data_IF_490429439378
#
_entry.id   IF_490429439378
#
_cell.length_a   1.000
_cell.length_b   1.000
_cell.length_c   1.000
_cell.angle_alpha   90.00
_cell.angle_beta   90.00
_cell.angle_gamma   90.00
#
_symmetry.space_group_name_H-M   'P 1'
#
loop_
_entity.id
_entity.type
_entity.pdbx_description
1 polymer ?
#
# COMPACT_ATOMS: atom_id res chain seq x y z
N UNK A 1 52.01 21.96 -15.75
CA UNK A 1 50.98 21.52 -16.69
C UNK A 1 50.12 20.48 -17.00
N UNK A 2 51.11 18.84 -16.42
CA UNK A 2 50.57 17.84 -16.97
C UNK A 2 49.90 17.61 -15.57
N UNK A 3 50.13 17.93 -13.97
CA UNK A 3 48.97 17.05 -13.29
C UNK A 3 47.89 17.74 -13.06
N UNK A 4 47.35 19.16 -13.52
CA UNK A 4 46.20 19.83 -13.02
C UNK A 4 45.07 19.02 -14.35
N UNK A 5 45.57 18.29 -15.59
CA UNK A 5 45.04 17.96 -16.74
C UNK A 5 44.51 16.39 -16.22
N UNK A 6 45.11 15.73 -15.12
CA UNK A 6 44.80 14.50 -14.68
C UNK A 6 43.68 14.57 -13.80
N UNK A 7 43.73 15.56 -12.92
CA UNK A 7 43.00 15.63 -11.80
C UNK A 7 41.40 15.97 -12.16
N UNK A 8 41.54 17.45 -13.26
CA UNK A 8 40.09 17.04 -13.44
C UNK A 8 39.48 15.71 -14.63
N UNK A 9 40.38 14.64 -15.14
CA UNK A 9 39.94 14.05 -15.75
C UNK A 9 39.05 12.53 -14.55
N UNK A 10 39.79 12.63 -13.34
CA UNK A 10 39.23 12.01 -12.71
C UNK A 10 38.35 12.02 -11.83
N UNK A 11 38.07 13.63 -11.58
CA UNK A 11 36.88 14.56 -10.79
C UNK A 11 35.63 14.06 -11.75
N UNK A 12 35.77 14.33 -13.37
CA UNK A 12 34.85 14.32 -13.99
C UNK A 12 34.11 12.46 -14.07
N UNK A 13 35.59 11.20 -14.21
CA UNK A 13 35.44 10.43 -13.93
C UNK A 13 34.77 9.64 -12.87
N UNK A 14 34.60 10.20 -11.22
CA UNK A 14 34.21 9.86 -10.30
C UNK A 14 33.04 10.21 -10.08
N UNK A 15 32.44 11.51 -10.82
CA UNK A 15 31.55 12.58 -11.03
C UNK A 15 30.42 11.85 -11.81
N UNK A 16 30.74 11.14 -12.87
CA UNK A 16 29.98 10.71 -14.06
C UNK A 16 29.73 9.13 -13.22
N UNK A 17 30.49 8.33 -12.74
CA UNK A 17 30.41 7.28 -12.08
C UNK A 17 29.13 7.25 -10.84
N UNK A 18 29.21 8.15 -9.81
CA UNK A 18 28.41 8.68 -8.68
C UNK A 18 27.02 9.08 -8.93
N UNK A 19 26.97 9.41 -10.32
CA UNK A 19 25.60 10.32 -11.08
C UNK A 19 24.82 8.68 -11.78
N UNK A 20 25.75 8.04 -12.41
CA UNK A 20 25.10 6.72 -13.09
C UNK A 20 25.15 5.53 -11.96
N UNK A 21 25.67 5.56 -10.57
CA UNK A 21 24.99 5.01 -9.29
C UNK A 21 23.52 5.35 -8.64
N UNK A 22 23.60 6.82 -8.60
CA UNK A 22 22.39 7.15 -8.41
C UNK A 22 21.37 6.98 -9.36
N UNK A 23 21.48 7.03 -10.66
CA UNK A 23 20.30 6.90 -11.92
C UNK A 23 19.97 5.58 -11.73
N UNK A 24 20.44 4.52 -11.10
CA UNK A 24 20.32 2.51 -11.58
C UNK A 24 19.43 2.33 -10.16
N UNK A 25 18.20 1.65 -10.59
CA UNK A 25 17.57 1.56 -9.17
C UNK A 25 18.67 0.11 -8.29
N UNK A 26 18.48 -0.15 -6.94
CA UNK A 26 19.19 -0.30 -6.00
C UNK A 26 19.31 -2.16 -6.17
N UNK A 27 17.96 -2.56 -6.96
CA UNK A 27 17.66 -3.97 -7.32
C UNK A 27 17.87 -4.42 -8.37
N UNK A 28 17.90 -3.37 -9.81
CA UNK A 28 18.21 -3.60 -10.59
C UNK A 28 16.60 -3.33 -11.85
N UNK A 29 15.70 -3.40 -11.12
CA UNK A 29 14.12 -2.87 -11.72
C UNK A 29 14.43 -1.93 -12.95
N UNK A 30 13.64 -1.69 -13.90
CA UNK A 30 13.06 -0.72 -14.69
C UNK A 30 12.07 0.41 -13.72
N UNK A 31 12.07 1.81 -14.12
CA UNK A 31 11.66 2.97 -13.54
C UNK A 31 10.46 2.58 -13.52
N UNK A 32 9.51 1.75 -14.33
CA UNK A 32 8.01 1.24 -13.99
C UNK A 32 7.95 0.04 -13.83
N UNK A 33 8.98 -0.93 -13.31
CA UNK A 33 8.91 -2.12 -12.59
C UNK A 33 8.34 -2.01 -11.43
N UNK A 34 7.43 -3.14 -11.00
CA UNK A 34 7.05 -3.34 -9.74
C UNK A 34 8.12 -4.15 -8.97
N UNK A 35 8.15 -4.10 -7.68
CA UNK A 35 9.26 -5.64 -6.40
C UNK A 35 8.32 -6.72 -6.76
N UNK A 36 9.20 -7.79 -7.01
CA UNK A 36 8.30 -9.44 -6.79
C UNK A 36 7.23 -9.31 -5.78
N UNK A 37 6.21 -9.13 -6.29
CA UNK A 37 4.73 -9.47 -5.27
C UNK A 37 4.14 -10.57 -5.15
N UNK A 38 4.09 -10.82 -3.59
CA UNK A 38 3.24 -12.68 -3.38
C UNK A 38 2.12 -11.89 -2.49
N UNK A 39 0.73 -12.99 -2.70
CA UNK A 39 -0.31 -12.90 -1.77
C UNK A 39 -0.73 -14.40 -1.52
N UNK A 40 -0.68 -14.77 -0.13
CA UNK A 40 -0.58 -15.79 0.68
C UNK A 40 -2.07 -16.01 1.11
N UNK A 41 -3.04 -16.07 0.94
CA UNK A 41 -4.27 -16.46 1.59
C UNK A 41 -4.82 -17.36 2.59
N UNK A 42 -5.40 -17.08 3.41
CA UNK A 42 -5.36 -18.13 4.28
C UNK A 42 -4.47 -18.45 5.67
N UNK A 43 -3.72 -17.11 5.59
CA UNK A 43 -2.57 -17.16 6.21
C UNK A 43 -2.89 -17.51 8.15
N UNK A 44 -4.08 -17.22 8.61
CA UNK A 44 -4.40 -17.06 9.59
C UNK A 44 -5.34 -17.85 9.91
N UNK A 45 -5.28 -18.99 10.85
CA UNK A 45 -6.62 -20.22 11.11
C UNK A 45 -7.84 -19.43 11.70
N UNK A 46 -7.79 -18.58 12.26
CA UNK A 46 -9.09 -18.10 13.16
C UNK A 46 -10.15 -16.38 12.56
N UNK A 47 -8.83 -16.33 11.67
CA UNK A 47 -9.87 -15.14 10.85
C UNK A 47 -10.88 -15.40 9.61
N UNK A 48 -11.99 -14.49 9.66
CA UNK A 48 -13.08 -14.89 8.60
C UNK A 48 -12.16 -14.12 6.90
N UNK A 49 -10.88 -13.66 6.89
CA UNK A 49 -10.18 -13.57 5.52
C UNK A 49 -8.93 -13.09 6.19
N UNK A 50 -7.71 -13.56 5.83
CA UNK A 50 -6.59 -13.13 5.88
C UNK A 50 -5.36 -13.58 4.76
N UNK A 51 -4.54 -12.62 4.50
CA UNK A 51 -3.70 -12.40 3.55
C UNK A 51 -2.33 -11.68 4.10
N UNK A 52 -1.06 -12.32 4.33
CA UNK A 52 0.39 -11.93 3.77
C UNK A 52 0.45 -11.50 2.54
N UNK A 53 1.22 -10.43 2.80
CA UNK A 53 0.99 -9.72 0.99
C UNK A 53 2.46 -9.19 1.38
N UNK A 54 3.52 -9.71 0.66
CA UNK A 54 4.78 -8.88 0.33
C UNK A 54 5.18 -8.12 -1.00
N UNK A 55 5.82 -7.14 -0.98
CA UNK A 55 5.94 -6.27 -1.90
C UNK A 55 7.97 -6.15 -1.65
N UNK A 56 8.61 -7.21 -2.40
CA UNK A 56 9.90 -7.64 -2.58
C UNK A 56 10.17 -7.94 -1.08
N UNK A 57 10.91 -7.21 -0.35
CA UNK A 57 11.15 -7.22 1.42
C UNK A 57 10.13 -6.23 2.08
N UNK A 58 9.23 -5.79 1.75
CA UNK A 58 7.81 -5.32 2.78
C UNK A 58 7.09 -6.57 2.78
N UNK A 59 6.62 -6.64 3.99
CA UNK A 59 5.69 -7.73 4.08
C UNK A 59 4.44 -7.18 5.29
N UNK A 60 3.11 -7.11 4.90
CA UNK A 60 2.07 -6.83 5.40
C UNK A 60 1.13 -8.12 6.06
N UNK A 61 1.31 -8.36 7.36
CA UNK A 61 -0.31 -9.09 7.44
C UNK A 61 -1.78 -8.74 7.45
N UNK A 62 -2.35 -9.13 6.50
CA UNK A 62 -3.80 -8.47 7.14
C UNK A 62 -4.89 -9.12 7.23
N UNK A 63 -5.69 -9.14 8.43
CA UNK A 63 -6.54 -10.15 8.71
C UNK A 63 -7.64 -9.55 9.16
N UNK A 64 -8.79 -10.13 8.40
CA UNK A 64 -9.87 -9.63 8.72
C UNK A 64 -10.91 -10.40 10.35
N UNK A 65 -11.35 -9.74 10.98
CA UNK A 65 -12.49 -9.90 11.88
C UNK A 65 -14.09 -9.61 11.65
N UNK A 66 -14.85 -10.31 11.49
CA UNK A 66 -16.56 -10.31 11.06
C UNK A 66 -17.21 -10.09 12.23
N UNK A 67 -18.01 -8.76 12.62
CA UNK A 67 -18.97 -8.84 13.76
C UNK A 67 -20.03 -8.75 13.65
N UNK A 68 -20.96 -9.48 13.91
CA UNK A 68 -22.55 -9.21 13.49
C UNK A 68 -23.10 -7.77 14.03
N UNK A 69 -23.50 -6.70 13.74
CA UNK A 69 -23.86 -5.73 13.94
C UNK A 69 -22.92 -4.50 13.88
N UNK A 70 -23.27 -3.09 13.85
CA UNK A 70 -22.72 -2.12 13.71
C UNK A 70 -22.52 -1.17 14.64
N UNK A 71 -21.31 0.03 14.34
CA UNK A 71 -21.19 0.79 15.54
C UNK A 71 -23.01 1.54 15.85
N UNK A 72 -22.75 2.05 17.42
CA UNK A 72 -24.02 2.64 17.70
C UNK A 72 -24.55 3.84 16.88
N UNK A 73 -23.55 4.46 16.26
CA UNK A 73 -24.00 5.74 15.68
C UNK A 73 -24.12 5.04 14.18
N UNK A 74 -24.34 3.98 14.05
CA UNK A 74 -24.92 3.52 12.53
C UNK A 74 -25.80 2.27 12.53
N UNK A 75 -26.33 2.07 13.86
CA UNK A 75 -27.29 0.92 13.83
C UNK A 75 -28.62 1.63 13.79
N UNK A 76 -29.80 0.58 13.12
CA UNK A 76 -30.66 0.81 12.36
C UNK A 76 -31.13 1.59 10.97
N UNK A 77 -29.62 1.86 10.24
CA UNK A 77 -29.63 2.48 9.05
C UNK A 77 -29.82 1.38 8.28
N UNK A 78 -29.98 -0.08 8.62
CA UNK A 78 -29.40 -1.09 7.07
C UNK A 78 -28.04 -0.66 6.71
N UNK A 79 -26.91 -0.03 6.81
CA UNK A 79 -25.67 -0.26 6.34
C UNK A 79 -24.62 -0.72 7.41
N UNK A 80 -23.83 -1.39 6.58
CA UNK A 80 -22.58 -1.89 7.36
C UNK A 80 -21.61 -1.23 7.44
N UNK A 81 -20.70 -1.73 8.03
CA UNK A 81 -19.38 -0.73 8.46
C UNK A 81 -18.10 -1.74 8.25
N UNK A 82 -17.10 -1.11 7.35
CA UNK A 82 -15.69 -1.75 7.42
C UNK A 82 -14.83 -0.61 7.76
N UNK A 83 -13.72 -0.88 8.66
CA UNK A 83 -12.67 -0.32 9.04
C UNK A 83 -11.19 -1.05 9.00
N UNK A 84 -10.12 -0.47 9.48
CA UNK A 84 -8.72 -0.88 9.51
C UNK A 84 -8.03 -0.49 10.60
N UNK A 85 -7.35 -0.91 11.19
CA UNK A 85 -5.89 -1.19 12.02
C UNK A 85 -4.41 -1.35 11.33
N UNK A 86 -3.59 -0.40 11.96
CA UNK A 86 -2.24 -0.57 10.81
C UNK A 86 -1.36 -0.45 12.35
N UNK A 87 -0.22 -1.33 12.13
CA UNK A 87 0.63 -1.52 13.19
C UNK A 87 1.67 -1.62 12.87
N UNK A 88 3.05 -1.38 13.01
CA UNK A 88 4.12 -2.07 12.69
C UNK A 88 5.09 -2.67 13.65
N UNK A 89 5.51 -3.92 13.50
CA UNK A 89 6.56 -4.56 14.77
C UNK A 89 7.64 -3.62 14.65
N UNK A 90 8.22 -4.14 16.18
CA UNK A 90 9.73 -3.44 16.54
C UNK A 90 10.40 -3.23 15.80
N UNK A 91 11.09 -4.33 15.21
CA UNK A 91 11.44 -4.74 14.79
C UNK A 91 11.23 -5.04 12.88
N UNK A 92 10.32 -4.30 12.56
CA UNK A 92 10.08 -4.16 11.28
C UNK A 92 11.05 -3.26 9.97
N UNK A 93 11.97 -2.55 11.23
CA UNK A 93 12.66 -1.46 10.41
C UNK A 93 14.01 -1.98 10.60
N UNK A 94 14.87 -1.34 10.22
CA UNK A 94 16.75 -1.58 10.26
C UNK A 94 16.46 -1.53 11.68
N UNK A 95 15.88 -0.58 12.86
CA UNK A 95 16.48 -0.38 14.05
C UNK A 95 15.11 -0.36 14.82
N UNK A 96 14.91 -0.82 16.01
CA UNK A 96 13.79 -1.16 16.97
C UNK A 96 12.89 -0.05 17.59
N UNK A 97 11.81 0.10 16.87
CA UNK A 97 11.02 1.44 17.26
C UNK A 97 10.17 0.22 18.80
N UNK A 98 10.06 1.41 19.72
CA UNK A 98 9.05 1.66 20.71
C UNK A 98 7.50 0.83 19.96
N UNK A 99 7.09 -0.01 21.03
CA UNK A 99 5.58 -0.32 20.90
C UNK A 99 4.74 0.80 21.10
N UNK A 100 3.89 1.17 20.37
CA UNK A 100 3.05 2.46 20.74
C UNK A 100 1.83 2.24 21.96
N UNK A 101 1.26 0.51 22.28
CA UNK A 101 0.51 0.42 22.88
C UNK A 101 1.66 0.47 23.89
N UNK A 102 2.79 0.61 24.71
CA UNK A 102 3.33 0.54 25.90
C UNK A 102 3.68 2.31 25.98
N UNK A 103 3.57 2.82 24.89
CA UNK A 103 3.64 4.50 25.50
C UNK A 103 2.20 5.06 25.74
N UNK A 104 0.75 4.31 25.71
CA UNK A 104 -0.47 4.41 25.87
C UNK A 104 -1.11 5.49 24.96
N UNK A 105 -0.44 5.60 23.82
CA UNK A 105 -1.23 6.44 22.75
C UNK A 105 -0.70 6.10 21.10
N UNK A 106 -1.32 6.05 20.10
CA UNK A 106 -1.63 5.61 19.28
C UNK A 106 -0.51 6.74 18.62
N UNK A 107 0.04 6.85 17.87
CA UNK A 107 0.71 7.80 16.62
C UNK A 107 -0.11 8.72 15.36
N UNK A 108 0.08 9.79 15.39
CA UNK A 108 -0.40 10.70 14.38
C UNK A 108 -0.54 10.12 12.80
N UNK A 109 0.73 9.46 12.85
CA UNK A 109 1.02 8.55 11.45
C UNK A 109 0.34 7.04 10.92
N UNK A 110 -0.07 6.17 12.51
CA UNK A 110 -0.59 5.23 12.83
C UNK A 110 -1.93 5.48 12.69
N UNK A 111 -2.54 6.51 13.28
CA UNK A 111 -3.92 6.99 12.81
C UNK A 111 -3.92 7.00 11.48
N UNK A 112 -3.35 8.36 10.56
CA UNK A 112 -3.70 8.39 9.18
C UNK A 112 -3.73 7.15 8.73
N UNK A 113 -2.60 6.57 8.70
CA UNK A 113 -2.84 4.84 7.91
C UNK A 113 -4.37 4.19 8.11
N UNK A 114 -4.42 4.07 9.36
CA UNK A 114 -5.87 2.92 9.95
C UNK A 114 -6.48 3.91 8.83
N UNK A 115 -7.09 5.08 8.72
CA UNK A 115 -7.65 5.70 8.25
C UNK A 115 -7.82 5.65 6.54
N UNK A 116 -6.77 5.62 5.89
CA UNK A 116 -6.72 5.74 4.63
C UNK A 116 -7.50 4.32 4.02
N UNK A 117 -6.51 3.47 4.35
CA UNK A 117 -6.93 1.57 4.38
C UNK A 117 -8.21 2.02 4.49
N UNK A 118 -9.13 2.18 5.79
CA UNK A 118 -10.14 2.07 5.87
C UNK A 118 -11.41 2.83 4.82
N UNK A 119 -10.44 3.83 4.69
CA UNK A 119 -11.55 4.86 3.59
C UNK A 119 -11.63 3.61 1.88
N UNK A 120 -10.26 3.53 1.72
CA UNK A 120 -9.76 2.47 0.97
C UNK A 120 -11.03 1.50 -0.07
N UNK A 121 -10.85 0.46 1.71
CA UNK A 121 -11.85 -0.58 1.73
C UNK A 121 -13.11 -0.25 1.18
N UNK A 122 -13.51 0.95 1.83
CA UNK A 122 -14.95 1.21 1.56
C UNK A 122 -15.72 1.77 0.16
N UNK A 123 -14.24 1.89 -0.47
CA UNK A 123 -14.75 2.55 -1.87
C UNK A 123 -14.92 0.68 -2.58
N UNK A 124 -14.61 -0.14 -2.25
CA UNK A 124 -14.48 -1.35 -2.71
C UNK A 124 -16.19 -2.50 -2.37
N UNK A 125 -17.11 -1.94 -1.55
CA UNK A 125 -17.79 -2.53 -0.89
C UNK A 125 -19.13 -1.42 -1.04
N UNK A 126 -19.97 -2.27 -1.32
CA UNK A 126 -21.81 -1.67 -1.03
C UNK A 126 -21.96 -2.09 0.43
N UNK A 127 -21.93 -1.03 1.27
CA UNK A 127 -22.26 -0.94 2.73
C UNK A 127 -23.77 -1.71 2.92
N UNK A 128 -24.63 -1.29 1.69
CA UNK A 128 -25.92 -1.95 2.26
C UNK A 128 -26.74 -3.37 2.03
N UNK A 129 -25.78 -3.61 0.74
CA UNK A 129 -25.34 -5.07 0.66
C UNK A 129 -24.73 -5.62 1.31
N UNK A 130 -23.87 -4.87 2.09
CA UNK A 130 -22.79 -6.11 3.59
C UNK A 130 -24.24 -5.96 4.21
N UNK A 131 -25.30 -4.90 4.62
CA UNK A 131 -26.01 -5.09 5.74
C UNK A 131 -25.35 -4.50 7.12
N UNK A 132 -25.98 -4.76 7.98
CA UNK A 132 -25.85 -4.63 9.15
C UNK A 132 -24.26 -5.24 10.12
N UNK A 133 -23.42 -5.26 9.33
CA UNK A 133 -21.69 -6.26 9.90
C UNK A 133 -20.94 -5.27 9.92
N UNK A 134 -20.15 -5.45 10.74
CA UNK A 134 -18.69 -5.04 10.98
C UNK A 134 -17.48 -5.58 10.41
N UNK A 135 -16.72 -5.22 9.76
CA UNK A 135 -15.80 -5.99 9.25
C UNK A 135 -14.32 -4.88 10.24
N UNK A 136 -13.56 -5.33 10.78
CA UNK A 136 -12.33 -4.44 11.06
C UNK A 136 -11.13 -5.47 11.02
N UNK A 137 -10.44 -5.14 9.82
CA UNK A 137 -8.96 -5.18 9.15
C UNK A 137 -8.01 -4.79 10.15
N UNK A 138 -7.15 -5.42 10.63
CA UNK A 138 -5.74 -5.82 11.16
C UNK A 138 -4.47 -5.48 9.93
N UNK A 139 -3.91 -4.76 9.92
CA UNK A 139 -2.69 -4.95 9.22
C UNK A 139 -1.19 -4.40 9.76
N UNK A 140 -0.83 -5.41 9.86
CA UNK A 140 0.86 -5.64 10.95
C UNK A 140 1.63 -6.05 9.46
N UNK A 141 2.61 -4.47 9.81
CA UNK A 141 3.79 -4.64 9.16
C UNK A 141 4.68 -5.69 9.88
N UNK A 142 5.19 -6.73 9.44
CA UNK A 142 6.26 -7.56 9.39
C UNK A 142 7.79 -7.40 9.32
N UNK A 143 7.76 -6.59 7.99
CA UNK A 143 9.08 -6.21 7.76
C UNK A 143 8.65 -4.71 6.60
N UNK A 144 9.44 -3.84 6.73
CA UNK A 144 9.26 -2.93 6.04
C UNK A 144 10.35 -2.22 5.27
N UNK A 145 10.27 -2.12 3.85
CA UNK A 145 11.31 -1.74 3.37
C UNK A 145 10.88 -0.98 2.12
N UNK A 146 9.89 0.29 2.38
CA UNK A 146 9.17 1.13 1.68
C UNK A 146 7.57 0.76 1.55
N UNK A 147 6.62 1.31 1.07
CA UNK A 147 5.17 0.88 0.34
C UNK A 147 4.36 0.28 1.44
N UNK A 148 4.69 0.33 2.81
CA UNK A 148 4.08 -0.54 3.95
C UNK A 148 2.17 0.25 3.64
N UNK A 149 2.20 1.38 3.42
CA UNK A 149 0.83 1.38 3.89
C UNK A 149 -0.07 0.90 2.09
N UNK A 150 0.50 1.53 1.00
CA UNK A 150 -0.05 0.28 -0.02
C UNK A 150 -0.23 -1.13 -0.24
N UNK A 151 1.23 -1.25 0.22
CA UNK A 151 0.91 -3.00 0.64
C UNK A 151 -0.05 -3.51 0.87
N UNK A 152 -0.18 -2.99 2.72
CA UNK A 152 -1.42 -2.96 3.46
C UNK A 152 -2.92 -2.71 2.65
N UNK A 153 -3.02 -1.59 2.35
CA UNK A 153 -4.68 -1.52 1.18
C UNK A 153 -4.45 -2.58 0.31
N UNK A 154 -3.37 -2.89 -0.42
CA UNK A 154 -3.65 -4.25 -1.18
C UNK A 154 -4.12 -5.45 -0.86
N UNK A 155 -2.95 -5.87 0.47
CA UNK A 155 -3.43 -7.25 1.17
C UNK A 155 -4.60 -7.33 2.08
N UNK A 156 -5.20 -6.00 2.65
CA UNK A 156 -6.21 -5.70 3.57
C UNK A 156 -7.79 -5.79 2.57
N UNK A 157 -7.46 -5.89 0.69
CA UNK A 157 -8.46 -6.27 -0.08
C UNK A 157 -8.51 -7.25 -0.15
N UNK A 158 -7.71 -8.35 -0.52
CA UNK A 158 -7.81 -9.51 -0.05
C UNK A 158 -8.77 -9.93 0.94
N UNK A 159 -8.12 -9.89 2.02
CA UNK A 159 -8.24 -10.02 2.91
C UNK A 159 -9.88 -10.05 3.43
N UNK A 160 -10.32 -8.75 3.04
CA UNK A 160 -12.25 -8.45 3.08
C UNK A 160 -12.76 -9.35 2.13
N UNK A 161 -12.09 -9.80 0.95
CA UNK A 161 -13.09 -10.64 -0.31
C UNK A 161 -13.29 -11.63 0.46
N UNK A 162 -12.00 -12.54 1.84
CA UNK A 162 -12.13 -13.42 2.13
C UNK A 162 -13.33 -13.55 3.04
N UNK A 163 -13.06 -12.44 3.56
CA UNK A 163 -14.39 -12.32 5.05
C UNK A 163 -15.72 -12.23 4.60
N UNK A 164 -16.16 -11.04 3.20
CA UNK A 164 -17.02 -10.98 2.64
C UNK A 164 -18.09 -12.54 2.06
N UNK A 165 -16.91 -12.94 1.28
CA UNK A 165 -16.90 -14.71 1.39
C UNK A 165 -17.57 -15.80 2.06
N UNK A 166 -16.89 -15.57 3.28
CA UNK A 166 -17.45 -16.52 4.07
C UNK A 166 -18.88 -15.27 5.15
N UNK A 167 -19.15 -14.41 4.97
CA UNK A 167 -20.58 -14.17 5.26
C UNK A 167 -21.28 -14.62 4.52
N UNK A 168 -21.03 -14.99 2.87
CA UNK A 168 -21.86 -14.99 2.38
C UNK A 168 -22.44 -16.52 2.15
N UNK A 169 -21.39 -17.62 2.57
CA UNK A 169 -21.56 -18.66 2.84
C UNK A 169 -22.34 -18.93 3.97
N UNK A 170 -22.87 -17.89 5.11
CA UNK A 170 -23.38 -18.32 6.40
C UNK A 170 -24.55 -17.58 6.00
N UNK A 171 -25.01 -16.75 5.02
CA UNK A 171 -25.89 -16.56 4.49
C UNK A 171 -26.31 -14.93 5.48
N UNK A 172 -25.50 -14.34 5.54
CA UNK A 172 -25.35 -13.37 6.61
C UNK A 172 -25.03 -11.94 5.95
N UNK A 173 -25.32 -11.77 4.69
CA UNK A 173 -25.10 -10.70 3.99
C UNK A 173 -26.74 -9.94 3.61
N UNK A 174 -27.20 -9.02 3.48
CA UNK A 174 -28.04 -8.32 3.13
C UNK A 174 -28.47 -8.41 1.75
N UNK A 175 -27.56 -8.61 0.93
CA UNK A 175 -27.54 -8.77 -0.79
C UNK A 175 -26.44 -10.00 -1.44
N UNK A 176 -26.71 -10.49 -2.41
CA UNK A 176 -25.23 -11.08 -2.88
C UNK A 176 -24.63 -9.93 -3.69
N UNK A 177 -23.23 -10.19 -3.39
CA UNK A 177 -22.19 -9.60 -4.03
C UNK A 177 -22.03 -8.20 -3.61
N UNK A 178 -21.69 -7.95 -2.03
CA UNK A 178 -21.63 -6.88 -1.48
C UNK A 178 -20.01 -5.48 -2.39
N UNK A 179 -18.80 -7.12 -2.63
CA UNK A 179 -17.94 -6.25 -3.30
C UNK A 179 -18.58 -5.54 -5.00
N UNK A 180 -18.32 -4.22 -5.19
CA UNK A 180 -18.23 -3.48 -6.30
C UNK A 180 -16.91 -2.95 -7.23
N UNK A 181 -16.00 -3.10 -6.41
CA UNK A 181 -14.66 -2.80 -7.00
C UNK A 181 -13.50 -3.86 -6.36
N UNK A 182 -12.70 -4.12 -7.07
CA UNK A 182 -11.14 -4.13 -6.53
C UNK A 182 -10.36 -2.73 -6.21
N UNK A 183 -9.37 -3.12 -5.47
CA UNK A 183 -8.45 -1.73 -4.64
C UNK A 183 -7.17 -2.40 -4.15
N UNK A 184 -6.73 -1.63 -5.14
CA UNK A 184 -5.26 -1.49 -5.27
C UNK A 184 -4.28 -0.42 -5.10
N UNK A 185 -3.14 -0.28 -4.56
CA UNK A 185 -2.06 1.00 -3.74
C UNK A 185 -0.68 0.74 -4.31
N UNK A 186 -0.21 1.80 -4.55
CA UNK A 186 1.07 1.78 -5.14
C UNK A 186 1.78 3.06 -4.40
N UNK A 187 3.11 2.71 -4.22
CA UNK A 187 4.27 4.25 -4.60
C UNK A 187 4.66 4.31 -5.51
N UNK A 188 4.73 6.00 -5.85
CA UNK A 188 5.12 6.53 -6.95
C UNK A 188 6.26 7.61 -6.60
N UNK A 189 7.26 7.73 -6.99
CA UNK A 189 7.96 8.97 -6.95
C UNK A 189 9.01 9.51 -7.81
N UNK A 190 9.58 10.82 -7.57
CA UNK A 190 10.89 11.70 -8.92
C UNK A 190 12.08 10.67 -7.75
N UNK A 191 12.77 10.77 -8.05
CA UNK A 191 14.31 9.77 -7.91
C UNK A 191 15.41 10.27 -8.46
N UNK A 192 16.16 11.14 -8.34
CA UNK A 192 17.12 11.64 -8.98
C UNK A 192 16.56 12.01 -10.36
N UNK A 193 15.17 12.78 -10.49
CA UNK A 193 14.49 13.64 -11.75
C UNK A 193 13.88 12.48 -12.54
N UNK A 194 13.48 11.45 -12.14
CA UNK A 194 13.08 10.37 -12.67
C UNK A 194 11.52 9.78 -12.08
N UNK A 195 10.74 9.84 -13.09
CA UNK A 195 9.20 8.96 -12.21
C UNK A 195 9.56 7.72 -11.93
N UNK A 196 9.49 6.68 -10.67
CA UNK A 196 9.56 5.67 -10.71
C UNK A 196 8.11 5.00 -9.85
N UNK A 197 8.07 3.74 -10.06
CA UNK A 197 6.93 2.75 -9.54
C UNK A 197 7.83 2.14 -8.29
N UNK A 198 6.68 2.12 -7.02
CA UNK A 198 6.97 1.03 -6.09
C UNK A 198 8.08 1.45 -5.27
N UNK A 199 8.43 2.39 -4.82
CA UNK A 199 9.73 2.68 -4.00
C UNK A 199 10.19 1.82 -3.00
N UNK A 200 11.14 1.20 -3.22
CA UNK A 200 11.62 0.56 -2.03
C UNK A 200 12.63 1.75 -0.97
N UNK A 201 12.62 1.56 0.46
CA UNK A 201 13.16 2.22 1.53
C UNK A 201 14.22 2.99 0.95
N UNK A 202 15.09 2.86 0.06
CA UNK A 202 16.06 3.28 -0.07
C UNK A 202 16.22 4.22 -1.00
N UNK A 203 15.13 3.94 -2.06
CA UNK A 203 14.38 4.96 -2.78
C UNK A 203 13.65 6.26 -2.30
N UNK A 204 12.87 5.89 -1.59
CA UNK A 204 11.75 6.52 -0.75
C UNK A 204 12.31 7.67 0.00
N UNK A 205 13.53 7.58 0.67
CA UNK A 205 14.42 8.39 1.76
C UNK A 205 14.69 8.74 0.61
N UNK A 206 15.36 8.77 -0.52
CA UNK A 206 15.80 9.93 -1.39
C UNK A 206 14.94 10.36 -2.40
N UNK A 207 13.52 10.15 -2.42
CA UNK A 207 13.11 11.05 -3.23
C UNK A 207 12.75 12.38 -2.89
N UNK A 208 12.87 13.38 -4.55
CA UNK A 208 12.70 14.41 -4.52
C UNK A 208 10.56 14.98 -4.27
N UNK A 209 9.90 13.88 -4.53
CA UNK A 209 8.42 13.86 -4.30
C UNK A 209 8.26 12.18 -4.14
N UNK A 210 7.43 12.27 -2.95
CA UNK A 210 6.62 10.68 -2.64
C UNK A 210 5.17 10.66 -2.95
N UNK A 211 4.72 9.47 -3.34
CA UNK A 211 3.14 9.61 -3.73
C UNK A 211 2.67 8.60 -3.47
N UNK A 212 1.71 8.45 -2.98
CA UNK A 212 1.13 6.76 -2.66
C UNK A 212 -0.56 7.46 -3.17
N UNK A 213 -0.63 6.52 -4.33
CA UNK A 213 -1.83 6.17 -4.88
C UNK A 213 -2.57 4.74 -4.88
N UNK A 214 -3.93 5.68 -4.59
CA UNK A 214 -5.00 4.18 -4.25
C UNK A 214 -6.00 3.98 -5.60
N UNK A 215 -6.30 2.87 -6.53
CA UNK A 215 -6.49 2.81 -7.44
C UNK A 215 -7.86 1.72 -7.29
N UNK A 216 -9.29 1.92 -7.79
CA UNK A 216 -10.24 0.90 -8.03
C UNK A 216 -9.93 0.01 -9.39
N UNK A 217 -10.32 -1.23 -9.59
CA UNK A 217 -10.64 -2.19 -10.63
C UNK A 217 -10.54 -1.39 -12.39
N UNK A 218 -11.50 -0.45 -11.52
CA UNK A 218 -12.05 0.24 -13.12
C UNK A 218 -10.76 1.46 -13.28
N UNK A 219 -9.99 1.84 -12.63
CA UNK A 219 -9.01 2.93 -12.83
C UNK A 219 -9.66 3.95 -12.13
N UNK A 220 -10.40 4.03 -11.55
CA UNK A 220 -10.28 5.72 -10.88
C UNK A 220 -9.64 5.54 -9.60
N UNK A 221 -9.71 6.77 -8.98
CA UNK A 221 -8.76 7.14 -7.89
C UNK A 221 -9.44 7.47 -6.90
N UNK A 222 -9.20 6.73 -6.10
CA UNK A 222 -9.73 6.73 -4.74
C UNK A 222 -9.07 7.78 -3.85
N UNK A 223 -7.20 7.75 -3.81
CA UNK A 223 -6.71 8.36 -3.08
C UNK A 223 -5.59 8.99 -3.51
N UNK A 224 -5.28 9.83 -3.79
CA UNK A 224 -3.80 10.49 -4.12
C UNK A 224 -3.24 11.33 -2.75
N UNK A 225 -2.41 10.96 -2.78
CA UNK A 225 -1.16 11.27 -1.34
C UNK A 225 0.13 11.93 -1.85
N UNK A 226 0.39 13.11 -1.82
CA UNK A 226 1.76 13.26 -2.49
C UNK A 226 2.36 14.50 -1.82
N UNK A 227 4.27 14.74 -1.53
CA UNK A 227 4.42 15.49 -0.92
C UNK A 227 6.26 15.92 -1.88
N UNK A 228 6.25 17.38 -1.43
CA UNK A 228 7.32 17.31 -2.62
C UNK A 228 8.44 17.57 -1.03
N UNK A 229 9.39 17.11 -0.56
CA UNK A 229 10.57 17.19 0.23
C UNK A 229 11.51 18.09 0.11
N UNK A 230 11.33 18.84 -1.27
CA UNK A 230 12.22 20.34 -1.21
C UNK A 230 11.35 21.04 -2.08
N UNK A 231 12.01 20.57 -3.71
CA UNK A 231 11.26 21.61 -5.03
C UNK A 231 10.13 20.95 -5.60
N UNK A 232 9.33 21.61 -5.39
CA UNK A 232 7.82 21.36 -5.94
C UNK A 232 8.00 20.26 -7.02
N UNK A 233 6.80 19.69 -7.28
CA UNK A 233 7.10 18.81 -8.42
C UNK A 233 6.19 19.66 -9.59
N UNK A 234 6.16 19.50 -11.61
CA UNK A 234 5.52 19.83 -11.76
C UNK A 234 4.36 19.37 -12.07
N UNK A 235 3.27 20.14 -12.97
CA UNK A 235 2.25 19.04 -13.73
C UNK A 235 2.46 17.76 -14.49
N UNK A 236 3.26 18.34 -15.39
CA UNK A 236 3.95 16.77 -16.09
C UNK A 236 4.78 16.09 -14.93
N UNK A 237 5.18 16.34 -14.22
CA UNK A 237 5.73 15.08 -13.53
C UNK A 237 4.65 14.12 -12.45
N UNK A 238 3.61 15.35 -11.88
CA UNK A 238 2.22 14.85 -11.62
C UNK A 238 1.70 13.58 -12.13
N UNK A 239 1.70 14.18 -13.46
CA UNK A 239 0.73 13.26 -14.53
C UNK A 239 1.63 11.86 -14.84
N UNK A 240 2.54 12.14 -14.95
CA UNK A 240 3.87 10.93 -15.22
C UNK A 240 3.62 9.89 -14.00
N UNK A 241 3.86 10.29 -12.62
CA UNK A 241 3.40 9.89 -11.59
C UNK A 241 2.47 8.86 -11.71
N UNK A 242 1.08 9.49 -11.64
CA UNK A 242 -0.34 8.76 -11.60
C UNK A 242 -0.65 7.74 -13.06
N UNK A 243 -0.52 8.40 -14.21
CA UNK A 243 0.15 6.91 -15.22
C UNK A 243 0.78 5.93 -14.92
N UNK A 244 2.19 5.61 -14.13
CA UNK A 244 2.71 4.66 -13.73
C UNK A 244 2.08 3.92 -12.28
N UNK A 245 1.39 5.07 -11.38
CA UNK A 245 0.53 4.02 -10.57
C UNK A 245 -0.91 3.61 -10.96
N UNK A 246 -1.25 4.08 -12.28
CA UNK A 246 -2.35 3.50 -12.68
C UNK A 246 -2.03 2.35 -13.50
N UNK A 247 -1.35 2.26 -14.01
CA UNK A 247 -0.16 0.65 -14.52
C UNK A 247 0.18 -0.16 -13.69
N UNK A 248 0.52 0.33 -12.25
CA UNK A 248 0.81 -0.19 -11.58
C UNK A 248 -0.02 -1.22 -10.82
N UNK A 249 -1.61 -0.28 -10.33
CA UNK A 249 -2.43 -0.56 -9.83
C UNK A 249 -3.01 -1.83 -10.68
N UNK A 250 -3.03 -1.68 -12.07
CA UNK A 250 -3.71 -2.94 -12.93
C UNK A 250 -3.01 -3.88 -12.98
N UNK A 251 -1.70 -3.70 -12.34
CA UNK A 251 -0.69 -4.95 -12.24
C UNK A 251 -0.81 -6.06 -11.21
N UNK A 252 -1.22 -5.12 -10.07
CA UNK A 252 -1.56 -5.45 -7.91
C UNK A 252 -2.58 -6.09 -8.52
N UNK A 253 -3.85 -5.33 -9.08
CA UNK A 253 -5.28 -6.06 -9.16
C UNK A 253 -5.21 -7.53 -10.16
N UNK A 254 -4.57 -7.72 -10.99
CA UNK A 254 -4.30 -9.40 -11.73
C UNK A 254 -3.67 -10.54 -10.75
N UNK A 255 -3.20 -9.72 -10.00
CA UNK A 255 -2.31 -10.02 -8.94
C UNK A 255 -3.70 -10.75 -7.93
N UNK A 256 -4.24 -9.67 -6.89
CA UNK A 256 -5.49 -10.21 -6.56
C UNK A 256 -6.16 -11.20 -6.54
N UNK A 257 -6.42 -10.77 -7.94
CA UNK A 257 -7.20 -12.02 -8.75
C UNK A 257 -7.09 -13.29 -9.12
N UNK A 258 -5.75 -13.13 -9.28
CA UNK A 258 -5.57 -14.95 -9.34
C UNK A 258 -4.80 -15.21 -7.84
N UNK A 259 -4.88 -14.87 -6.87
CA UNK A 259 -5.03 -15.10 -5.49
C UNK A 259 -5.88 -15.46 -4.95
N UNK A 260 -7.05 -14.67 -5.31
CA UNK A 260 -8.59 -14.90 -5.12
C UNK A 260 -9.05 -16.43 -5.83
N UNK A 261 -8.40 -16.41 -7.43
CA UNK A 261 -8.81 -17.81 -8.25
C UNK A 261 -9.77 -17.18 -8.89
N UNK A 262 -9.89 -15.92 -9.12
CA UNK A 262 -11.27 -15.00 -10.08
C UNK A 262 -10.46 -14.70 -11.61
#
# INVERSE_FOLDING_TARGET
>A
MRWQALGRQWAALTGAADKLDIMSRPDGRAADDLRPITITRHWQKYAEGSALIEFGHTKVLCAASVVQGVPRWRKGSGLGWVTAEYSMLPRATLTRNDRESVKGRIGGRTHEISRLIGRSLRAAIDLAALGENSISIDCDVIQADGGTRTAAITGAYVALADAVTWLGAKGALAQPKPLVNSISAVSVGIVAGEPRLDLMYDEDVRAETDMNVVVTGAGDFVEVQGTAEGVPFRRDELDAMLDLAIAGCARLTKIQQEALGE
#
